data_IF_004531197100
#
_entry.id   IF_004531197100
#
_cell.length_a   1.000
_cell.length_b   1.000
_cell.length_c   1.000
_cell.angle_alpha   90.00
_cell.angle_beta   90.00
_cell.angle_gamma   90.00
#
_symmetry.space_group_name_H-M   'P 1'
#
loop_
_entity.id
_entity.type
_entity.pdbx_description
1 polymer ?
#
# COMPACT_ATOMS: atom_id res chain seq x y z
N UNK A 1 33.94 17.96 43.56
CA UNK A 1 35.51 17.67 42.94
C UNK A 1 34.99 16.47 42.70
N UNK A 2 35.17 15.75 41.27
CA UNK A 2 34.36 15.01 40.57
C UNK A 2 35.79 14.04 40.27
N UNK A 3 36.22 12.65 41.04
CA UNK A 3 37.53 12.22 40.75
C UNK A 3 37.85 11.37 39.51
N UNK A 4 38.60 11.49 39.01
CA UNK A 4 39.35 10.52 37.30
C UNK A 4 38.52 9.78 37.68
N UNK A 5 38.50 8.74 38.46
CA UNK A 5 37.57 7.42 38.50
C UNK A 5 36.41 7.46 38.36
N UNK A 6 35.84 8.17 39.08
CA UNK A 6 34.27 8.55 38.84
C UNK A 6 33.59 8.84 37.70
N UNK A 7 34.36 9.42 37.03
CA UNK A 7 34.72 10.18 35.44
C UNK A 7 34.40 8.94 34.55
N UNK A 8 35.70 8.54 34.72
CA UNK A 8 35.73 7.15 34.16
C UNK A 8 34.60 6.06 33.92
N UNK A 9 33.87 5.85 35.12
CA UNK A 9 33.44 4.93 35.40
C UNK A 9 31.53 5.49 34.99
N UNK A 10 31.67 6.63 35.02
CA UNK A 10 30.52 7.56 34.30
C UNK A 10 29.98 7.20 32.82
N UNK A 11 31.24 7.24 32.11
CA UNK A 11 31.58 7.28 30.98
C UNK A 11 31.41 5.59 30.01
N UNK A 12 31.74 4.61 30.91
CA UNK A 12 31.47 3.07 30.65
C UNK A 12 29.84 3.15 30.79
N UNK A 13 29.46 3.24 31.78
CA UNK A 13 27.46 3.36 32.34
C UNK A 13 26.87 4.43 30.60
N UNK A 14 27.46 5.22 30.24
CA UNK A 14 26.77 6.09 29.58
C UNK A 14 26.72 5.39 28.28
N UNK A 15 28.57 4.65 27.85
CA UNK A 15 28.57 4.32 26.67
C UNK A 15 27.90 2.77 26.51
N UNK A 16 27.29 2.11 27.76
CA UNK A 16 26.49 0.89 27.61
C UNK A 16 25.10 1.58 27.63
N UNK A 17 24.64 2.39 27.67
CA UNK A 17 22.90 2.83 27.74
C UNK A 17 22.84 3.19 25.91
N UNK A 18 24.00 3.63 25.36
CA UNK A 18 23.94 3.81 23.92
C UNK A 18 23.79 2.59 22.83
N UNK A 19 23.84 1.57 23.47
CA UNK A 19 23.79 0.38 22.57
C UNK A 19 22.71 -0.34 22.56
N UNK A 20 21.47 0.04 23.64
CA UNK A 20 20.50 -0.59 23.38
C UNK A 20 19.38 0.01 22.64
N UNK A 21 19.82 0.43 21.85
CA UNK A 21 18.60 1.28 20.77
C UNK A 21 18.46 0.34 20.18
N UNK A 22 17.45 -0.65 20.34
CA UNK A 22 16.72 -1.61 19.44
C UNK A 22 15.74 -0.82 18.38
N UNK A 23 16.98 -1.09 17.38
CA UNK A 23 16.21 -0.78 15.78
C UNK A 23 15.01 -2.32 15.79
N UNK A 24 13.99 -1.63 15.83
CA UNK A 24 12.93 -2.67 15.19
C UNK A 24 12.76 -1.77 13.57
N UNK A 25 13.81 -2.76 13.43
CA UNK A 25 13.46 -2.55 11.99
C UNK A 25 11.66 -2.78 11.20
N UNK A 26 11.64 -1.50 11.26
CA UNK A 26 9.99 -1.54 10.57
C UNK A 26 9.85 -2.48 9.22
N UNK A 27 10.01 -3.63 9.06
CA UNK A 27 9.46 -4.25 7.87
C UNK A 27 8.65 -3.76 7.19
N UNK A 28 8.55 -3.53 6.22
CA UNK A 28 7.29 -2.78 5.31
C UNK A 28 6.02 -3.17 5.00
N UNK A 29 5.30 -2.51 5.63
CA UNK A 29 4.00 -2.99 4.60
C UNK A 29 3.41 -4.56 3.84
N UNK A 30 3.37 -5.37 4.17
CA UNK A 30 3.31 -6.50 3.86
C UNK A 30 1.77 -6.18 2.56
N UNK A 31 2.41 -7.03 1.41
CA UNK A 31 1.32 -7.27 0.31
C UNK A 31 0.91 -8.69 0.01
N UNK A 32 -0.07 -9.66 -0.57
CA UNK A 32 -0.13 -11.03 -0.97
C UNK A 32 -0.01 -10.67 -2.52
N UNK A 33 0.99 -11.88 -2.61
CA UNK A 33 1.17 -11.75 -4.03
C UNK A 33 -0.06 -12.13 -5.12
N UNK A 34 -1.09 -13.02 -4.30
CA UNK A 34 -2.26 -13.07 -5.01
C UNK A 34 -3.60 -13.39 -3.93
N UNK A 35 -4.89 -13.91 -4.22
CA UNK A 35 -5.70 -13.89 -3.73
C UNK A 35 -5.62 -15.41 -2.78
N UNK A 36 -4.98 -16.48 -3.42
CA UNK A 36 -4.44 -17.63 -2.59
C UNK A 36 -3.53 -17.18 -1.17
N UNK A 37 -2.69 -16.64 -1.30
CA UNK A 37 -1.84 -15.87 -0.12
C UNK A 37 -2.65 -15.16 0.62
N UNK A 38 -3.51 -14.63 0.43
CA UNK A 38 -4.48 -13.37 0.97
C UNK A 38 -5.02 -14.23 1.65
N UNK A 39 -5.29 -15.35 1.48
CA UNK A 39 -6.31 -16.38 2.01
C UNK A 39 -5.55 -17.47 3.29
N UNK A 40 -4.43 -18.01 2.64
CA UNK A 40 -3.60 -18.24 3.80
C UNK A 40 -2.84 -17.42 4.96
N UNK A 41 -2.65 -16.05 4.64
CA UNK A 41 -2.46 -15.42 5.35
C UNK A 41 -3.33 -15.50 6.59
N UNK A 42 -4.76 -15.64 6.31
CA UNK A 42 -6.09 -14.84 6.79
C UNK A 42 -6.29 -13.40 7.07
N UNK A 43 -5.93 -12.53 5.70
CA UNK A 43 -5.93 -10.69 5.71
C UNK A 43 -6.84 -10.69 4.88
N UNK A 44 -7.53 -11.92 3.88
CA UNK A 44 -8.15 -11.90 3.17
C UNK A 44 -9.60 -11.38 3.50
N UNK A 45 -10.76 -10.18 2.55
CA UNK A 45 -11.90 -10.01 2.94
C UNK A 45 -12.62 -10.66 1.86
N UNK A 46 -12.53 -9.91 0.58
CA UNK A 46 -13.43 -9.79 -0.32
C UNK A 46 -12.35 -10.21 -1.95
N UNK A 47 -12.72 -10.74 -3.00
CA UNK A 47 -12.65 -10.29 -4.39
C UNK A 47 -13.73 -9.21 -5.42
N UNK A 48 -12.91 -8.48 -5.90
CA UNK A 48 -14.07 -7.42 -7.07
C UNK A 48 -14.06 -7.69 -8.42
N UNK A 49 -14.67 -8.14 -8.92
CA UNK A 49 -14.64 -7.70 -10.69
C UNK A 49 -14.19 -6.46 -10.93
N UNK A 50 -13.63 -6.32 -12.29
CA UNK A 50 -13.63 -4.88 -12.61
C UNK A 50 -14.46 -5.04 -14.19
N UNK A 51 -15.11 -3.80 -13.83
CA UNK A 51 -16.20 -3.56 -15.36
C UNK A 51 -15.99 -2.65 -16.17
N UNK A 52 -14.60 -2.22 -16.02
CA UNK A 52 -13.87 -1.71 -17.40
C UNK A 52 -12.41 -1.52 -16.90
N UNK A 53 -12.11 -2.03 -17.93
CA UNK A 53 -10.03 -1.37 -18.05
C UNK A 53 -9.94 0.03 -18.67
N UNK A 54 -9.13 0.22 -17.95
CA UNK A 54 -8.75 1.61 -17.67
C UNK A 54 -7.47 1.95 -18.82
N UNK A 55 -7.88 2.56 -19.93
CA UNK A 55 -6.94 2.77 -20.72
C UNK A 55 -6.71 4.08 -21.47
N UNK A 56 -5.87 4.83 -21.51
CA UNK A 56 -5.27 6.22 -21.60
C UNK A 56 -4.55 6.27 -22.44
N UNK A 57 -4.21 6.42 -23.89
CA UNK A 57 -3.60 6.68 -24.94
C UNK A 57 -2.39 5.33 -24.87
N UNK A 58 -0.90 5.89 -25.10
CA UNK A 58 0.43 4.95 -24.55
C UNK A 58 0.79 4.76 -23.40
N UNK A 59 -0.05 5.91 -22.38
CA UNK A 59 0.74 6.49 -20.95
C UNK A 59 0.02 5.77 -19.83
N UNK A 60 -1.25 5.55 -19.97
CA UNK A 60 -1.81 4.52 -19.05
C UNK A 60 -2.70 3.55 -19.40
N UNK A 61 -2.47 2.50 -19.17
CA UNK A 61 -3.26 1.21 -19.38
C UNK A 61 -3.00 0.17 -18.12
N UNK A 62 -4.21 -0.06 -17.21
CA UNK A 62 -4.57 -1.01 -16.26
C UNK A 62 -5.97 -1.73 -16.34
N UNK A 63 -5.14 -2.92 -16.32
CA UNK A 63 -5.89 -3.99 -16.49
C UNK A 63 -5.95 -5.24 -15.54
N UNK A 64 -6.51 -5.31 -14.99
CA UNK A 64 -6.13 -6.03 -13.71
C UNK A 64 -6.54 -7.52 -13.83
N UNK A 65 -5.90 -8.62 -13.47
CA UNK A 65 -6.12 -10.33 -13.67
C UNK A 65 -6.70 -10.38 -12.65
N UNK A 66 -6.04 -9.99 -11.07
CA UNK A 66 -6.80 -10.35 -10.05
C UNK A 66 -7.19 -8.67 -9.33
N UNK A 67 -8.22 -8.84 -8.57
CA UNK A 67 -8.47 -7.65 -7.05
C UNK A 67 -9.06 -7.97 -6.29
N UNK A 68 -8.33 -8.16 -5.03
CA UNK A 68 -8.97 -8.18 -3.90
C UNK A 68 -9.11 -7.20 -2.79
N UNK A 69 -9.89 -7.02 -1.79
CA UNK A 69 -9.55 -6.64 -0.36
C UNK A 69 -9.02 -7.36 0.87
N UNK A 70 -7.77 -6.52 1.31
CA UNK A 70 -7.44 -7.47 2.46
C UNK A 70 -7.15 -6.43 3.59
N UNK A 71 -7.00 -7.20 4.51
CA UNK A 71 -6.73 -6.36 5.85
C UNK A 71 -5.02 -6.03 5.80
N UNK A 72 -4.82 -4.66 6.35
CA UNK A 72 -3.71 -4.14 6.20
C UNK A 72 -2.58 -5.06 7.27
N UNK A 73 -1.36 -5.84 6.81
CA UNK A 73 -0.59 -6.40 7.78
C UNK A 73 0.87 -6.00 7.62
N UNK A 74 1.54 -6.87 8.51
CA UNK A 74 2.96 -6.87 8.03
C UNK A 74 3.57 -8.02 8.49
N UNK A 75 4.96 -8.41 7.74
CA UNK A 75 5.56 -9.81 8.27
C UNK A 75 6.14 -9.73 10.02
N UNK A 76 5.79 -11.10 10.37
CA UNK A 76 6.04 -11.66 11.63
C UNK A 76 7.41 -10.97 12.05
N UNK A 77 8.38 -10.40 12.69
CA UNK A 77 9.84 -10.25 12.79
C UNK A 77 10.67 -11.55 13.37
N UNK A 78 9.59 -12.56 13.99
CA UNK A 78 10.32 -13.83 14.55
C UNK A 78 10.20 -14.73 13.65
N UNK A 79 8.83 -14.98 12.84
CA UNK A 79 8.79 -15.43 11.78
C UNK A 79 8.24 -15.09 10.56
N UNK A 80 8.76 -14.64 9.77
CA UNK A 80 8.21 -13.86 8.39
C UNK A 80 7.83 -14.62 7.41
N UNK A 81 7.43 -15.83 8.10
CA UNK A 81 6.01 -16.56 7.04
C UNK A 81 4.58 -16.17 7.56
N UNK A 82 4.95 -15.63 8.56
CA UNK A 82 3.44 -15.40 9.46
C UNK A 82 3.44 -13.56 9.22
N UNK A 83 2.05 -13.39 9.30
CA UNK A 83 1.18 -12.24 8.86
C UNK A 83 0.76 -11.12 9.97
N UNK A 84 1.40 -10.50 10.74
CA UNK A 84 0.96 -9.55 12.13
C UNK A 84 0.07 -8.54 11.72
N UNK A 85 -1.79 -8.33 11.74
CA UNK A 85 -2.48 -7.33 11.45
C UNK A 85 -1.82 -6.47 12.16
N UNK A 86 -1.75 -4.99 11.71
CA UNK A 86 -0.71 -4.14 12.24
C UNK A 86 -2.17 -2.90 12.94
N UNK A 87 -3.60 -3.17 12.16
CA UNK A 87 -4.88 -2.84 12.97
C UNK A 87 -5.99 -3.27 12.95
N UNK A 88 -7.13 -2.93 13.29
CA UNK A 88 -8.17 -4.07 12.95
C UNK A 88 -9.04 -3.62 12.02
N UNK A 89 -8.96 -2.09 11.49
CA UNK A 89 -9.90 -1.85 11.37
C UNK A 89 -9.33 -0.67 9.39
N UNK A 90 -7.85 -1.39 9.53
CA UNK A 90 -7.18 -0.49 8.04
C UNK A 90 -7.07 -1.63 7.01
N UNK A 91 -7.73 -1.34 6.02
CA UNK A 91 -7.76 -2.22 4.51
C UNK A 91 -6.77 -1.95 3.29
N UNK A 92 -6.51 -2.46 2.31
CA UNK A 92 -5.97 -2.25 1.13
C UNK A 92 -6.42 -2.90 0.18
N UNK A 93 -6.55 -2.47 -0.72
CA UNK A 93 -7.43 -2.98 -2.07
C UNK A 93 -5.63 -3.46 -3.14
N UNK A 94 -6.33 -4.34 -3.61
CA UNK A 94 -4.30 -4.94 -4.59
C UNK A 94 -4.92 -5.04 -5.74
N UNK A 95 -4.55 -5.12 -7.02
CA UNK A 95 -4.64 -5.06 -8.23
C UNK A 95 -3.08 -5.54 -8.64
N UNK A 96 -3.49 -6.88 -9.29
CA UNK A 96 -2.23 -7.49 -9.89
C UNK A 96 -3.08 -7.24 -11.49
N UNK A 97 -1.43 -7.53 -12.15
CA UNK A 97 -1.79 -7.84 -13.99
C UNK A 97 -0.93 -9.46 -13.88
N UNK A 98 -0.79 -9.77 -15.66
CA UNK A 98 -0.37 -11.05 -15.80
C UNK A 98 0.97 -10.54 -16.01
N UNK A 99 1.76 -11.27 -16.12
CA UNK A 99 3.39 -10.96 -16.06
C UNK A 99 3.66 -10.56 -17.83
N UNK A 100 2.95 -10.90 -18.54
CA UNK A 100 3.24 -10.87 -19.88
C UNK A 100 1.93 -8.93 -20.38
N UNK A 101 1.78 -8.74 -19.79
CA UNK A 101 0.67 -7.75 -19.77
C UNK A 101 0.62 -6.60 -18.57
N UNK A 102 2.21 -5.66 -17.88
CA UNK A 102 2.19 -5.38 -16.80
C UNK A 102 1.55 -4.26 -16.74
N UNK A 103 1.37 -3.28 -15.78
CA UNK A 103 0.70 -2.02 -15.67
C UNK A 103 1.22 -1.17 -16.44
N UNK A 104 0.95 -0.38 -17.69
CA UNK A 104 2.01 0.47 -18.39
C UNK A 104 1.28 1.64 -17.33
N UNK A 105 1.93 2.38 -16.42
CA UNK A 105 1.62 3.52 -15.55
C UNK A 105 2.42 4.49 -15.49
N UNK A 106 3.10 4.87 -16.85
CA UNK A 106 3.81 5.84 -16.71
C UNK A 106 3.76 7.24 -16.37
N UNK A 107 4.37 7.46 -15.27
CA UNK A 107 3.98 8.97 -14.87
C UNK A 107 2.97 9.16 -14.23
N UNK A 108 2.11 7.95 -13.28
CA UNK A 108 1.85 7.82 -12.26
C UNK A 108 2.81 8.59 -11.04
N UNK A 109 1.68 9.07 -9.93
CA UNK A 109 2.41 10.19 -9.46
C UNK A 109 2.89 11.68 -9.40
N UNK A 110 2.73 11.57 -10.82
CA UNK A 110 3.77 12.73 -11.20
C UNK A 110 2.95 13.45 -12.50
N UNK A 111 2.48 12.84 -13.45
CA UNK A 111 1.37 13.45 -14.40
C UNK A 111 -0.16 13.14 -13.74
N UNK A 112 -0.53 11.63 -13.19
CA UNK A 112 -1.87 11.34 -13.21
C UNK A 112 -1.68 10.86 -11.69
N UNK A 113 -2.72 10.54 -10.81
CA UNK A 113 -3.50 10.06 -9.79
C UNK A 113 -4.62 9.27 -10.09
N UNK A 114 -4.35 8.02 -9.64
CA UNK A 114 -6.04 7.24 -9.88
C UNK A 114 -6.14 6.88 -8.13
N UNK A 115 -7.50 7.52 -7.94
CA UNK A 115 -7.87 7.33 -6.37
C UNK A 115 -9.47 7.04 -6.28
N UNK A 116 -9.46 6.84 -4.77
CA UNK A 116 -11.26 7.56 -4.53
C UNK A 116 -11.27 9.09 -4.59
N UNK A 117 -10.05 9.40 -3.54
CA UNK A 117 -9.72 11.01 -3.45
C UNK A 117 -8.54 10.95 -3.37
N UNK A 118 -7.86 12.48 -3.00
CA UNK A 118 -6.52 13.12 -2.84
C UNK A 118 -5.63 11.34 -1.48
N UNK A 119 -6.21 11.50 -0.56
CA UNK A 119 -5.77 10.47 0.15
C UNK A 119 -5.74 8.90 -0.05
N UNK A 120 -6.33 8.39 -0.67
CA UNK A 120 -6.90 7.52 -0.98
C UNK A 120 -6.54 6.59 -2.79
N UNK A 121 -5.59 6.59 -3.27
CA UNK A 121 -4.93 6.55 -4.33
C UNK A 121 -4.18 5.05 -4.35
N UNK A 122 -4.44 4.98 -5.55
CA UNK A 122 -3.35 3.46 -6.24
C UNK A 122 -1.78 4.26 -6.28
N UNK A 123 -1.00 3.11 -5.82
CA UNK A 123 0.56 3.29 -5.79
C UNK A 123 1.10 1.87 -6.25
N UNK A 124 2.01 2.20 -6.98
CA UNK A 124 2.83 1.06 -7.54
C UNK A 124 3.54 0.00 -6.37
N UNK A 125 2.92 -1.19 -6.33
CA UNK A 125 3.82 -2.19 -5.57
C UNK A 125 4.61 -2.77 -5.95
N UNK A 126 4.72 -2.69 -7.44
CA UNK A 126 5.40 -3.36 -8.06
C UNK A 126 5.11 -3.25 -9.89
N UNK A 127 5.73 -3.82 -11.13
CA UNK A 127 5.26 -3.58 -12.26
C UNK A 127 3.79 -4.48 -12.78
N UNK A 128 3.80 -5.07 -11.82
CA UNK A 128 2.53 -6.09 -11.80
C UNK A 128 1.30 -5.62 -10.84
N UNK A 129 1.76 -4.83 -10.22
CA UNK A 129 1.15 -4.48 -8.94
C UNK A 129 0.94 -3.26 -8.13
N UNK A 130 -0.29 -2.96 -8.23
CA UNK A 130 -1.15 -1.43 -7.77
C UNK A 130 -1.71 -1.81 -6.66
N UNK A 131 -1.54 -1.23 -5.86
CA UNK A 131 -2.24 -1.02 -4.21
C UNK A 131 -2.69 -0.14 -3.95
N UNK A 132 -4.39 0.19 -3.08
CA UNK A 132 -4.57 1.52 -2.34
C UNK A 132 -5.18 1.34 -1.23
N UNK A 133 -4.85 2.05 -0.39
CA UNK A 133 -4.97 1.68 1.08
C UNK A 133 -6.12 3.09 1.28
N UNK A 134 -7.22 2.29 2.73
CA UNK A 134 -8.28 2.44 2.62
C UNK A 134 -8.81 2.36 4.40
N UNK A 135 -8.99 3.35 4.91
CA UNK A 135 -9.33 3.86 5.99
C UNK A 135 -10.25 2.99 7.10
N UNK A 136 -11.29 2.75 5.77
CA UNK A 136 -12.17 1.87 6.28
C UNK A 136 -12.87 0.84 5.09
N UNK A 137 -13.79 -0.27 5.36
CA UNK A 137 -14.25 -1.29 4.72
C UNK A 137 -14.89 -0.79 3.76
N UNK A 138 -14.10 -1.06 2.31
CA UNK A 138 -15.47 -0.40 1.61
C UNK A 138 -16.76 -0.95 1.46
N UNK A 139 -17.57 -0.16 0.40
CA UNK A 139 -19.04 -1.29 0.38
C UNK A 139 -18.82 -2.28 -0.94
N UNK A 140 -19.52 -2.68 -1.15
CA UNK A 140 -19.69 -3.43 -2.72
C UNK A 140 -19.01 -2.73 -3.77
N UNK A 141 -19.16 -1.37 -4.06
CA UNK A 141 -18.37 -1.10 -5.36
C UNK A 141 -17.76 0.23 -4.86
N UNK A 142 -16.44 0.05 -5.20
CA UNK A 142 -15.40 1.56 -5.67
C UNK A 142 -14.94 1.89 -6.64
N UNK A 143 -14.95 3.18 -6.50
CA UNK A 143 -14.59 3.48 -8.02
C UNK A 143 -13.69 4.46 -7.72
N UNK A 144 -12.31 4.03 -8.73
CA UNK A 144 -11.14 4.78 -8.37
C UNK A 144 -11.06 5.62 -9.72
N UNK A 145 -11.24 7.57 -9.53
CA UNK A 145 -11.14 8.10 -10.54
C UNK A 145 -9.54 8.65 -11.08
N UNK A 146 -9.60 8.53 -12.14
CA UNK A 146 -8.35 8.93 -12.81
C UNK A 146 -8.62 10.62 -13.15
N UNK A 147 -7.03 11.27 -12.31
CA UNK A 147 -6.47 12.54 -12.30
C UNK A 147 -5.30 13.41 -13.13
N UNK A 148 -5.50 14.55 -13.48
CA UNK A 148 -4.50 14.73 -13.85
C UNK A 148 -2.92 15.66 -12.21
N UNK A 149 -1.86 15.50 -12.37
CA UNK A 149 -1.81 16.02 -10.96
C UNK A 149 -0.71 14.90 -10.75
N UNK A 150 0.50 15.53 -9.87
CA UNK A 150 1.30 14.48 -8.82
C UNK A 150 1.05 14.29 -7.60
N UNK A 151 0.16 15.72 -7.19
CA UNK A 151 0.19 15.44 -5.38
C UNK A 151 -1.40 15.78 -5.51
N UNK A 152 -2.99 15.30 -4.69
CA UNK A 152 -3.93 16.06 -4.73
C UNK A 152 -3.77 16.12 -3.91
N UNK A 153 -3.44 17.82 -3.34
CA UNK A 153 -4.29 18.39 -2.62
C UNK A 153 -5.62 18.99 -2.68
N UNK A 154 -6.17 18.44 -1.48
CA UNK A 154 -8.01 18.51 -2.12
C UNK A 154 -8.57 17.93 -2.74
N UNK A 155 -9.89 17.55 -2.64
CA UNK A 155 -11.07 17.01 -2.98
C UNK A 155 -10.50 16.91 -4.54
N UNK A 156 -11.44 15.86 -5.61
CA UNK A 156 -11.22 15.43 -6.87
C UNK A 156 -12.74 16.52 -7.37
N UNK A 157 -12.10 17.49 -8.08
CA UNK A 157 -13.26 18.54 -8.92
C UNK A 157 -13.83 17.68 -10.21
N UNK A 158 -14.96 17.45 -10.19
CA UNK A 158 -15.27 16.78 -11.20
C UNK A 158 -14.96 16.62 -12.89
N UNK A 159 -14.68 18.67 -12.93
CA UNK A 159 -13.91 18.84 -14.27
C UNK A 159 -12.49 18.32 -14.79
N UNK A 160 -11.88 18.18 -13.42
CA UNK A 160 -10.84 17.24 -13.30
C UNK A 160 -10.39 15.94 -13.97
N UNK A 161 -11.34 14.84 -13.63
CA UNK A 161 -12.18 13.76 -14.03
C UNK A 161 -12.09 13.21 -15.49
N UNK A 162 -10.93 12.27 -15.74
CA UNK A 162 -11.13 12.05 -17.28
C UNK A 162 -11.55 10.82 -17.63
N UNK A 163 -11.06 9.95 -16.14
CA UNK A 163 -11.71 8.53 -15.92
C UNK A 163 -11.89 7.89 -14.86
N UNK A 164 -12.28 6.67 -14.87
CA UNK A 164 -12.92 5.90 -13.98
C UNK A 164 -12.52 4.54 -14.09
N UNK A 165 -12.48 3.64 -12.98
CA UNK A 165 -11.86 2.41 -13.11
C UNK A 165 -13.05 1.95 -11.85
N UNK A 166 -13.91 1.18 -11.85
CA UNK A 166 -15.11 0.33 -11.07
C UNK A 166 -14.54 -0.80 -10.86
N UNK A 167 -14.54 -1.27 -9.41
CA UNK A 167 -14.61 -2.16 -9.01
C UNK A 167 -16.07 -2.67 -8.17
N UNK A 168 -16.56 -4.06 -8.81
CA UNK A 168 -17.58 -4.30 -7.84
C UNK A 168 -17.45 -5.72 -7.29
N UNK A 169 -17.54 -5.67 -6.44
CA UNK A 169 -17.72 -7.19 -5.37
C UNK A 169 -18.24 -8.47 -5.98
N UNK A 170 -17.18 -9.38 -5.85
CA UNK A 170 -17.80 -10.49 -6.53
C UNK A 170 -18.82 -11.06 -5.17
#
# INVERSE_FOLDING_TARGET
MITPNLLKRLTVFLGFFMLSGCFEKDRGRGISININDSKKRGVFITEYEIKQKLILGDSIRISPSEVWLEKVWRYDPEDPSNSISKNNNTYQVVLTAEKETPFSVSGLSFKYTIGVNSNQYLRKCGETCLIGDLAEKPGDTLLYKLKKGAYPNGDYKKEDIFAELMLIKK
#
